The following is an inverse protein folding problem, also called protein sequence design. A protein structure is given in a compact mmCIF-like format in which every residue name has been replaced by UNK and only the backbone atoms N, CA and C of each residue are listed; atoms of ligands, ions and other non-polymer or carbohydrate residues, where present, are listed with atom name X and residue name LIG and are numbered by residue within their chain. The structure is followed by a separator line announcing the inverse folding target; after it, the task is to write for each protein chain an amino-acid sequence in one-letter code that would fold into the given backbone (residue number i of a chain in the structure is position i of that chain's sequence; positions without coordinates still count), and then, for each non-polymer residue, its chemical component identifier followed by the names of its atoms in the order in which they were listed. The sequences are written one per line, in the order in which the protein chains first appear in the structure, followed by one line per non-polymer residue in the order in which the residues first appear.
data_IF_332607467359
#
_entry.id   IF_332607467359
#
_cell.length_a   1.000
_cell.length_b   1.000
_cell.length_c   1.000
_cell.angle_alpha   90.00
_cell.angle_beta   90.00
_cell.angle_gamma   90.00
#
_symmetry.space_group_name_H-M   'P 1'
#
loop_
_entity.id
_entity.type
_entity.pdbx_description
1 polymer ?
#
# COMPACT_ATOMS: atom_id res chain seq x y z
N UNK A 1 -46.33 51.99 4.39
CA UNK A 1 -45.06 51.34 3.10
C UNK A 1 -43.89 51.41 4.02
N UNK A 2 -43.26 49.99 4.67
CA UNK A 2 -42.13 50.41 5.20
C UNK A 2 -40.70 51.55 4.60
N UNK A 3 -40.34 52.53 5.37
CA UNK A 3 -39.68 52.94 4.51
C UNK A 3 -37.95 52.59 4.25
N UNK A 4 -37.47 52.44 3.14
CA UNK A 4 -36.34 52.00 2.76
C UNK A 4 -35.38 52.66 3.48
N UNK A 5 -34.41 52.65 4.12
CA UNK A 5 -33.04 53.34 4.94
C UNK A 5 -32.01 53.05 3.83
N UNK A 6 -31.45 53.82 3.27
CA UNK A 6 -30.38 53.56 2.11
C UNK A 6 -29.11 53.81 3.42
N UNK A 7 -29.18 53.91 4.38
CA UNK A 7 -27.98 54.38 5.18
C UNK A 7 -27.70 53.10 5.65
N UNK A 8 -28.37 52.04 5.85
CA UNK A 8 -28.64 50.60 6.43
C UNK A 8 -27.48 49.82 4.88
N UNK A 9 -26.06 50.34 5.34
CA UNK A 9 -25.27 49.55 4.39
C UNK A 9 -25.51 48.31 4.75
N UNK A 10 -25.51 47.16 4.14
CA UNK A 10 -25.28 45.63 4.33
C UNK A 10 -23.84 45.40 4.22
N UNK A 11 -23.49 45.36 5.43
CA UNK A 11 -22.03 45.15 5.79
C UNK A 11 -21.90 43.97 4.84
N UNK A 12 -21.69 43.72 3.70
CA UNK A 12 -21.44 42.58 2.50
C UNK A 12 -19.83 41.35 3.14
N UNK A 13 -19.33 42.23 4.44
CA UNK A 13 -18.58 41.52 5.00
C UNK A 13 -19.09 40.28 6.12
N UNK A 14 -19.90 40.64 6.63
CA UNK A 14 -21.43 39.99 7.22
C UNK A 14 -21.91 38.99 6.51
N UNK A 15 -21.99 39.19 4.77
CA UNK A 15 -22.39 38.06 3.84
C UNK A 15 -21.60 37.38 3.24
N UNK A 16 -20.09 36.97 3.76
CA UNK A 16 -19.05 36.12 3.95
C UNK A 16 -19.53 35.13 4.44
N UNK A 17 -20.32 34.06 3.72
CA UNK A 17 -20.54 32.74 3.74
C UNK A 17 -19.16 32.34 3.85
N UNK A 18 -18.67 31.91 5.51
CA UNK A 18 -17.10 31.32 5.33
C UNK A 18 -17.22 29.66 4.21
N UNK A 19 -16.15 29.67 3.68
CA UNK A 19 -16.20 28.31 2.87
C UNK A 19 -16.39 27.38 3.68
N UNK A 20 -17.09 26.61 3.68
CA UNK A 20 -17.25 25.54 4.15
C UNK A 20 -15.76 24.70 4.64
N UNK A 21 -15.01 24.52 6.05
CA UNK A 21 -14.05 24.03 6.50
C UNK A 21 -13.36 22.73 5.67
N UNK A 22 -13.03 22.74 4.45
CA UNK A 22 -12.41 21.48 3.58
C UNK A 22 -12.03 20.41 4.95
N UNK A 23 -13.11 19.80 5.31
CA UNK A 23 -12.92 18.30 6.08
C UNK A 23 -11.79 17.95 5.94
N UNK A 24 -11.27 17.61 6.81
CA UNK A 24 -9.98 16.93 6.85
C UNK A 24 -9.56 15.59 6.40
N UNK A 25 -9.19 15.52 4.79
CA UNK A 25 -9.06 13.90 4.27
C UNK A 25 -8.13 12.94 5.39
N UNK A 26 -9.45 11.98 6.22
CA UNK A 26 -9.05 11.45 6.93
C UNK A 26 -7.87 10.04 6.21
N UNK A 27 -6.90 9.79 5.92
CA UNK A 27 -6.50 8.99 5.32
C UNK A 27 -6.68 7.40 6.06
N UNK A 28 -5.86 6.80 5.82
CA UNK A 28 -6.21 5.16 6.55
C UNK A 28 -5.11 4.76 7.73
N UNK A 29 -5.17 4.80 8.57
CA UNK A 29 -4.90 4.81 9.65
C UNK A 29 -4.83 3.09 10.65
N UNK A 30 -3.58 2.28 10.23
CA UNK A 30 -3.31 0.76 10.67
C UNK A 30 -3.87 0.69 11.84
N UNK A 31 -4.00 1.73 13.09
CA UNK A 31 -3.93 1.29 14.20
C UNK A 31 -5.53 1.64 14.72
N UNK A 32 -6.19 2.48 13.68
CA UNK A 32 -7.91 2.65 14.02
C UNK A 32 -8.38 1.86 13.25
N UNK A 33 -8.20 1.40 11.73
CA UNK A 33 -8.87 0.70 10.54
C UNK A 33 -9.05 -0.84 10.94
N UNK A 34 -7.58 -1.40 11.70
CA UNK A 34 -7.53 -3.00 11.52
C UNK A 34 -7.96 -3.33 13.07
N UNK A 35 -9.00 -3.80 13.39
CA UNK A 35 -9.97 -4.52 13.95
C UNK A 35 -9.30 -5.63 14.76
N UNK A 36 -9.45 -5.83 16.02
CA UNK A 36 -9.49 -7.00 16.63
C UNK A 36 -9.62 -8.22 16.02
N UNK A 37 -11.16 -8.62 15.30
CA UNK A 37 -11.15 -9.16 14.43
C UNK A 37 -10.25 -9.67 13.24
N UNK A 38 -9.87 -8.76 12.60
CA UNK A 38 -9.02 -8.61 11.52
C UNK A 38 -7.95 -8.91 11.85
N UNK A 39 -7.08 -9.15 12.60
CA UNK A 39 -6.04 -9.46 12.99
C UNK A 39 -6.36 -11.02 13.77
N UNK A 40 -7.30 -11.35 14.51
CA UNK A 40 -7.45 -12.82 14.77
C UNK A 40 -7.64 -13.75 13.18
N UNK A 41 -8.63 -13.06 12.36
CA UNK A 41 -8.24 -13.78 10.86
C UNK A 41 -6.70 -13.81 9.90
N UNK A 42 -6.26 -12.81 10.09
CA UNK A 42 -5.00 -12.81 9.18
C UNK A 42 -4.10 -13.88 10.23
N UNK A 43 -4.28 -13.58 11.05
CA UNK A 43 -3.73 -14.89 12.01
C UNK A 43 -3.74 -16.29 11.79
N UNK A 44 -4.89 -16.79 11.69
CA UNK A 44 -5.89 -17.93 11.30
C UNK A 44 -5.63 -17.90 10.38
N UNK A 45 -5.38 -17.48 9.44
CA UNK A 45 -4.87 -17.72 7.24
C UNK A 45 -3.74 -18.27 7.53
N UNK A 46 -3.09 -17.11 8.08
CA UNK A 46 -1.57 -17.47 7.93
C UNK A 46 -0.99 -18.82 8.87
N UNK A 47 -1.38 -19.56 9.27
CA UNK A 47 -1.30 -20.74 10.33
C UNK A 47 -1.85 -21.72 9.27
N UNK A 48 -3.06 -21.21 8.45
CA UNK A 48 -3.63 -22.49 7.27
C UNK A 48 -2.22 -22.74 6.19
N UNK A 49 -2.23 -21.38 6.21
CA UNK A 49 -1.14 -21.25 4.67
C UNK A 49 0.32 -21.90 5.10
N UNK A 50 0.94 -22.00 6.70
CA UNK A 50 2.19 -22.29 6.89
C UNK A 50 2.27 -23.94 6.23
N UNK A 51 1.18 -24.97 6.03
CA UNK A 51 1.44 -26.12 5.67
C UNK A 51 1.15 -26.82 4.26
N UNK A 52 1.10 -25.86 3.72
CA UNK A 52 1.12 -25.94 2.33
C UNK A 52 1.65 -25.00 1.00
N UNK A 53 1.12 -23.28 1.77
CA UNK A 53 1.72 -22.44 0.72
C UNK A 53 2.14 -21.15 1.22
N UNK A 54 3.92 -21.65 1.55
CA UNK A 54 4.61 -20.56 2.31
C UNK A 54 5.07 -19.23 1.16
N UNK A 55 4.36 -19.31 0.00
CA UNK A 55 3.62 -17.88 -0.78
C UNK A 55 2.89 -17.24 -0.09
N UNK A 56 2.33 -17.31 0.54
CA UNK A 56 1.26 -16.71 1.01
C UNK A 56 1.56 -16.23 2.23
N UNK A 57 2.31 -17.39 2.86
CA UNK A 57 3.11 -16.76 4.44
C UNK A 57 4.15 -15.81 4.15
N UNK A 58 4.27 -15.39 2.97
CA UNK A 58 5.81 -14.34 3.02
C UNK A 58 5.07 -13.25 2.79
N UNK A 59 3.95 -13.32 2.01
CA UNK A 59 3.25 -12.12 1.59
C UNK A 59 2.83 -11.42 2.85
N UNK A 60 1.50 -12.38 3.38
CA UNK A 60 0.74 -11.95 4.93
C UNK A 60 1.92 -11.38 6.01
N UNK A 61 3.41 -11.77 6.10
CA UNK A 61 4.37 -11.29 6.92
C UNK A 61 4.80 -10.40 6.44
N UNK A 62 5.07 -9.75 5.76
CA UNK A 62 5.03 -8.43 5.00
C UNK A 62 4.02 -7.60 5.07
N UNK A 63 3.12 -7.79 4.85
CA UNK A 63 1.28 -7.37 5.34
C UNK A 63 1.37 -6.94 6.54
N UNK A 64 1.77 -7.76 7.44
CA UNK A 64 1.79 -7.90 8.95
C UNK A 64 2.65 -6.56 9.79
N UNK A 65 3.90 -6.88 8.83
CA UNK A 65 5.01 -5.78 9.27
C UNK A 65 5.18 -4.80 8.88
N UNK A 66 4.02 -4.14 7.63
CA UNK A 66 3.81 -2.85 7.27
C UNK A 66 2.53 -2.13 8.10
N UNK A 67 1.51 -2.86 8.00
CA UNK A 67 0.75 -2.88 8.96
C UNK A 67 0.83 -2.44 10.71
N UNK A 68 1.84 -2.90 11.06
CA UNK A 68 2.25 -2.51 11.92
C UNK A 68 2.07 -3.41 13.45
N UNK A 69 2.28 -5.05 12.91
CA UNK A 69 2.87 -6.11 13.68
C UNK A 69 3.72 -6.83 13.31
N UNK A 70 4.29 -7.39 14.49
CA UNK A 70 5.90 -8.41 14.42
C UNK A 70 4.86 -9.81 13.37
N UNK A 71 5.77 -10.17 12.85
CA UNK A 71 5.31 -11.23 11.88
C UNK A 71 5.49 -12.48 12.82
N UNK A 72 5.84 -12.49 13.48
CA UNK A 72 6.65 -13.73 14.84
C UNK A 72 6.46 -14.83 14.06
N UNK A 73 7.84 -14.97 13.32
CA UNK A 73 8.37 -16.16 13.40
C UNK A 73 8.82 -17.11 13.43
N UNK A 74 9.49 -18.07 14.07
CA UNK A 74 10.72 -18.83 14.25
C UNK A 74 11.31 -19.22 13.18
N UNK A 75 12.94 -19.41 14.11
CA UNK A 75 14.10 -19.80 13.21
C UNK A 75 13.73 -20.56 11.81
N UNK A 76 13.19 -21.61 12.44
CA UNK A 76 12.98 -23.22 11.41
C UNK A 76 11.42 -22.63 10.38
N UNK A 77 10.70 -21.25 10.51
CA UNK A 77 9.52 -20.86 9.40
C UNK A 77 10.50 -20.07 8.59
N UNK A 78 11.33 -19.10 8.88
CA UNK A 78 12.46 -18.49 8.19
C UNK A 78 13.62 -19.03 7.03
N UNK A 79 13.98 -20.75 7.97
CA UNK A 79 14.59 -21.53 6.73
C UNK A 79 13.83 -22.13 6.26
N UNK A 80 12.13 -22.42 6.56
CA UNK A 80 11.24 -22.81 5.17
C UNK A 80 11.15 -21.58 4.14
N UNK A 81 11.02 -20.86 4.41
CA UNK A 81 10.36 -19.40 3.54
C UNK A 81 11.56 -19.70 2.47
N UNK A 82 12.95 -19.89 2.95
CA UNK A 82 14.22 -19.82 2.05
C UNK A 82 14.40 -21.10 0.98
N UNK A 83 13.91 -22.04 1.66
CA UNK A 83 13.76 -23.59 1.06
C UNK A 83 13.05 -22.85 0.01
N UNK A 84 11.51 -22.73 0.25
CA UNK A 84 10.93 -22.57 -0.67
C UNK A 84 10.64 -21.16 -1.62
N UNK A 85 11.50 -20.24 -1.46
CA UNK A 85 11.95 -19.17 -2.06
C UNK A 85 12.96 -19.98 -3.62
N UNK A 86 13.68 -20.72 -3.08
CA UNK A 86 14.56 -21.16 -4.02
C UNK A 86 14.54 -22.53 -4.80
N UNK A 87 13.22 -23.19 -4.52
CA UNK A 87 12.60 -24.17 -5.23
C UNK A 87 12.28 -23.79 -6.25
N UNK A 88 11.36 -22.49 -6.22
CA UNK A 88 10.98 -21.94 -7.35
C UNK A 88 11.76 -21.68 -9.16
N UNK A 89 13.01 -21.56 -8.30
CA UNK A 89 14.12 -21.37 -9.70
C UNK A 89 14.09 -22.14 -10.88
N UNK A 90 13.13 -23.24 -10.42
CA UNK A 90 13.37 -24.36 -11.49
C UNK A 90 11.80 -24.41 -12.19
N UNK A 91 11.14 -23.30 -12.02
CA UNK A 91 9.98 -23.30 -12.88
C UNK A 91 10.28 -22.17 -14.10
N UNK A 92 10.55 -22.89 -15.61
CA UNK A 92 10.83 -22.45 -16.69
C UNK A 92 9.77 -20.83 -16.85
N UNK A 93 8.74 -20.82 -16.28
CA UNK A 93 7.63 -20.03 -17.22
C UNK A 93 7.52 -18.40 -15.98
N UNK A 94 7.66 -18.86 -14.89
CA UNK A 94 7.31 -17.87 -13.73
C UNK A 94 8.19 -17.83 -12.43
N UNK A 95 9.19 -18.44 -12.17
CA UNK A 95 10.32 -19.22 -11.63
C UNK A 95 11.41 -17.68 -11.12
N UNK A 96 11.22 -17.12 -11.69
CA UNK A 96 12.10 -15.79 -11.08
C UNK A 96 11.15 -14.63 -10.50
N UNK A 97 10.21 -14.67 -11.73
CA UNK A 97 9.00 -13.56 -10.99
C UNK A 97 8.71 -13.70 -9.00
N UNK A 98 8.54 -15.13 -9.52
CA UNK A 98 7.88 -15.44 -7.68
C UNK A 98 9.14 -15.67 -6.95
N UNK A 99 10.03 -15.73 -7.77
CA UNK A 99 11.33 -15.73 -6.49
C UNK A 99 11.65 -14.04 -5.85
N UNK A 100 11.45 -13.47 -6.61
CA UNK A 100 11.99 -11.95 -6.24
C UNK A 100 10.68 -11.67 -5.63
N UNK A 101 9.47 -11.69 -6.19
CA UNK A 101 8.28 -11.19 -5.15
C UNK A 101 8.48 -12.00 -3.73
N UNK A 102 9.02 -13.46 -3.54
CA UNK A 102 9.14 -13.64 -2.23
C UNK A 102 10.26 -13.07 -1.46
N UNK A 103 11.05 -12.98 -1.94
CA UNK A 103 12.44 -12.21 -1.46
C UNK A 103 11.99 -10.65 -1.25
N UNK A 104 11.14 -10.27 -2.03
CA UNK A 104 10.82 -8.61 -1.45
C UNK A 104 9.92 -8.59 -0.38
N UNK A 105 9.18 -9.76 0.29
CA UNK A 105 8.42 -9.57 0.98
C UNK A 105 9.12 -10.37 2.11
N UNK A 106 10.12 -11.22 2.63
CA UNK A 106 11.04 -11.50 3.59
C UNK A 106 11.65 -10.44 3.67
N UNK A 107 12.28 -9.44 2.96
CA UNK A 107 12.64 -8.27 3.22
C UNK A 107 12.35 -7.32 3.93
N UNK A 108 11.08 -7.42 3.46
CA UNK A 108 9.86 -6.35 4.27
C UNK A 108 9.66 -6.61 5.43
N UNK A 109 9.46 -7.99 5.69
CA UNK A 109 9.03 -8.72 6.76
C UNK A 109 9.79 -8.68 8.01
N UNK A 110 11.32 -8.44 7.80
CA UNK A 110 12.37 -8.16 8.17
C UNK A 110 13.76 -9.09 8.03
N UNK A 111 13.29 -9.75 7.26
CA UNK A 111 14.57 -10.99 7.04
C UNK A 111 14.95 -10.45 5.84
N UNK A 112 15.80 -9.94 5.17
CA UNK A 112 16.02 -9.35 4.11
C UNK A 112 17.48 -10.81 3.68
N UNK A 113 16.73 -11.38 2.35
CA UNK A 113 17.66 -12.17 2.16
C UNK A 113 18.99 -12.12 1.16
N UNK A 114 19.86 -13.20 1.47
CA UNK A 114 20.95 -12.59 0.82
C UNK A 114 20.96 -13.63 -0.58
N UNK A 115 21.37 -12.67 -1.80
CA UNK A 115 20.98 -13.39 -3.19
C UNK A 115 22.69 -12.81 -3.64
N UNK A 116 22.67 -14.25 -4.55
CA UNK A 116 24.31 -14.28 -5.07
C UNK A 116 24.23 -13.60 -5.83
N UNK A 117 25.66 -13.13 -6.72
CA UNK A 117 25.53 -12.37 -8.04
C UNK A 117 25.17 -12.90 -9.29
N UNK A 118 24.62 -14.52 -9.19
CA UNK A 118 23.82 -14.45 -10.08
C UNK A 118 22.93 -14.75 -10.19
N UNK A 119 22.34 -14.65 -9.05
CA UNK A 119 20.89 -14.44 -8.22
C UNK A 119 20.79 -12.90 -9.42
N UNK A 120 21.32 -11.67 -9.15
CA UNK A 120 21.77 -10.78 -9.49
C UNK A 120 21.28 -10.32 -11.10
N UNK A 121 21.94 -11.27 -11.59
CA UNK A 121 21.98 -11.08 -13.04
C UNK A 121 21.04 -11.59 -13.49
N UNK A 122 20.37 -12.89 -13.10
CA UNK A 122 19.15 -13.31 -13.38
C UNK A 122 18.43 -12.25 -13.57
N UNK A 123 17.87 -11.83 -11.74
CA UNK A 123 16.90 -10.57 -12.17
C UNK A 123 16.94 -9.61 -12.78
N UNK A 124 18.23 -9.19 -13.19
CA UNK A 124 18.42 -7.82 -14.07
C UNK A 124 17.71 -8.55 -15.77
N UNK A 125 18.44 -9.72 -15.91
CA UNK A 125 18.09 -10.20 -17.18
C UNK A 125 16.64 -10.46 -17.53
N UNK A 126 16.05 -10.89 -16.63
CA UNK A 126 14.49 -10.80 -16.61
C UNK A 126 13.49 -9.52 -16.62
N UNK A 127 13.76 -8.97 -15.76
CA UNK A 127 13.43 -7.39 -15.47
C UNK A 127 13.80 -6.91 -16.86
N UNK A 128 14.63 -6.58 -17.96
CA UNK A 128 15.15 -6.01 -19.25
C UNK A 128 14.10 -6.88 -20.15
N UNK A 129 13.82 -8.12 -20.53
CA UNK A 129 13.06 -9.07 -20.94
C UNK A 129 11.15 -8.36 -20.96
N UNK A 130 10.99 -7.95 -19.74
CA UNK A 130 9.74 -7.05 -19.36
C UNK A 130 9.70 -5.95 -20.02
N UNK A 131 10.29 -5.60 -20.41
CA UNK A 131 10.58 -4.06 -20.90
C UNK A 131 10.43 -3.86 -22.62
N UNK A 132 10.73 -5.42 -23.34
CA UNK A 132 10.79 -5.62 -24.12
C UNK A 132 9.96 -6.29 -25.16
N UNK A 133 9.08 -7.24 -24.38
CA UNK A 133 8.21 -8.00 -24.98
C UNK A 133 7.01 -6.92 -25.08
N UNK A 134 6.30 -7.09 -26.11
CA UNK A 134 4.94 -6.80 -26.36
C UNK A 134 3.54 -7.20 -25.29
N UNK A 135 3.13 -5.98 -24.40
CA UNK A 135 2.31 -6.51 -23.72
C UNK A 135 1.56 -7.55 -23.92
N UNK A 136 2.08 -8.53 -23.31
CA UNK A 136 0.40 -9.53 -22.63
C UNK A 136 -0.16 -8.87 -21.61
N UNK A 137 -1.44 -8.59 -21.62
CA UNK A 137 -2.39 -7.82 -20.56
C UNK A 137 -2.27 -8.64 -19.41
N UNK A 138 -1.55 -9.36 -19.38
CA UNK A 138 -1.51 -9.87 -17.68
C UNK A 138 -0.06 -9.86 -16.95
N UNK A 139 0.86 -9.61 -17.72
CA UNK A 139 2.31 -9.14 -17.72
C UNK A 139 3.30 -8.59 -17.14
N UNK A 140 2.20 -7.25 -16.88
CA UNK A 140 2.83 -5.93 -16.92
C UNK A 140 3.48 -6.00 -15.72
N UNK A 141 2.48 -6.25 -14.37
CA UNK A 141 2.91 -5.97 -13.04
C UNK A 141 4.13 -6.62 -13.06
N UNK A 142 4.71 -7.69 -13.49
CA UNK A 142 5.95 -8.19 -13.51
C UNK A 142 7.35 -6.89 -13.46
N UNK A 143 7.58 -6.13 -14.45
CA UNK A 143 8.06 -4.96 -14.41
C UNK A 143 8.49 -4.24 -12.74
N UNK A 144 7.04 -3.38 -12.66
CA UNK A 144 6.69 -3.19 -11.49
C UNK A 144 7.31 -3.30 -10.02
N UNK A 145 6.96 -5.06 -10.12
CA UNK A 145 7.20 -5.94 -9.44
C UNK A 145 9.33 -5.93 -8.98
N UNK A 146 9.79 -6.44 -10.29
CA UNK A 146 11.23 -6.47 -10.25
C UNK A 146 11.56 -5.50 -10.00
N UNK A 147 11.28 -3.97 -10.22
CA UNK A 147 12.13 -3.16 -9.82
C UNK A 147 11.62 -2.44 -8.36
N UNK A 148 10.57 -2.77 -7.93
CA UNK A 148 10.29 -2.58 -6.21
C UNK A 148 11.18 -3.41 -5.53
N UNK A 149 11.08 -4.92 -5.97
CA UNK A 149 11.85 -5.67 -5.14
C UNK A 149 13.39 -5.27 -5.03
N UNK A 150 14.04 -4.65 -6.26
CA UNK A 150 15.43 -4.00 -6.53
C UNK A 150 15.85 -3.55 -5.34
N UNK A 151 14.33 -2.70 -5.29
CA UNK A 151 14.91 -1.09 -4.57
C UNK A 151 14.87 -1.85 -2.59
N UNK A 152 13.62 -2.45 -2.39
CA UNK A 152 13.64 -3.27 -0.91
C UNK A 152 14.55 -4.00 -0.73
N UNK A 153 14.71 -4.73 -1.89
CA UNK A 153 16.28 -5.51 -1.07
C UNK A 153 17.60 -4.64 -1.16
N UNK A 154 17.78 -3.48 -1.02
CA UNK A 154 18.55 -2.32 -0.62
C UNK A 154 19.44 -1.93 -2.14
N UNK A 155 19.38 -2.29 -3.09
CA UNK A 155 19.92 -2.21 -4.40
C UNK A 155 19.11 -0.59 -4.90
N UNK A 156 19.97 -0.11 -5.81
CA UNK A 156 19.43 1.29 -6.12
C UNK A 156 19.02 1.18 -7.59
N UNK A 157 17.81 1.91 -7.63
CA UNK A 157 16.83 1.72 -8.57
C UNK A 157 16.91 2.95 -9.35
N UNK A 158 16.86 3.28 -10.37
CA UNK A 158 17.00 4.54 -11.36
C UNK A 158 16.39 4.27 -12.62
N UNK A 159 14.80 4.66 -12.53
CA UNK A 159 14.17 4.73 -13.44
C UNK A 159 14.63 5.78 -14.64
N UNK A 160 13.58 5.43 -15.90
CA UNK A 160 14.13 7.06 -16.99
C UNK A 160 12.52 7.60 -16.76
N UNK A 161 12.09 8.65 -17.44
CA UNK A 161 11.07 9.07 -17.55
C UNK A 161 10.09 8.38 -18.11
N UNK A 162 10.94 7.56 -19.41
CA UNK A 162 9.66 6.62 -20.39
C UNK A 162 9.66 5.45 -19.30
N UNK A 163 10.03 5.02 -18.05
CA UNK A 163 9.59 3.83 -17.27
C UNK A 163 8.47 4.54 -16.09
N UNK A 164 8.66 5.86 -15.91
CA UNK A 164 7.51 6.00 -15.49
C UNK A 164 6.50 6.25 -16.10
N UNK A 165 6.75 6.93 -17.16
CA UNK A 165 5.37 7.09 -18.27
C UNK A 165 4.61 5.87 -18.29
N UNK A 166 5.19 4.95 -18.58
CA UNK A 166 4.43 3.44 -18.49
C UNK A 166 3.81 2.87 -17.12
N UNK A 167 4.59 3.14 -16.28
CA UNK A 167 3.72 2.53 -15.16
C UNK A 167 2.71 3.76 -14.89
N UNK A 168 2.35 5.08 -15.16
CA UNK A 168 1.27 6.27 -15.35
C UNK A 168 0.23 5.42 -15.98
N UNK A 169 0.67 5.40 -17.48
CA UNK A 169 -0.22 4.80 -18.36
C UNK A 169 -0.72 3.26 -17.88
N UNK A 170 -0.09 2.94 -17.20
CA UNK A 170 -0.93 1.52 -16.81
C UNK A 170 -1.77 1.19 -15.60
N UNK A 171 -1.03 2.20 -14.77
CA UNK A 171 -2.32 2.33 -13.73
C UNK A 171 -3.30 3.33 -14.03
N UNK A 172 -3.52 3.85 -15.69
CA UNK A 172 -5.08 5.01 -15.94
C UNK A 172 -5.62 3.67 -16.51
N UNK A 173 -5.07 2.83 -17.12
CA UNK A 173 -5.84 1.24 -17.73
C UNK A 173 -6.50 0.43 -17.02
N UNK A 174 -5.55 0.31 -15.84
CA UNK A 174 -6.11 -0.48 -14.85
C UNK A 174 -6.74 -0.24 -13.75
N UNK A 175 -7.15 1.58 -13.21
CA UNK A 175 -7.81 1.85 -12.46
C UNK A 175 -8.96 1.13 -12.07
N UNK A 176 -9.90 0.04 -12.58
CA UNK A 176 -10.68 -0.37 -12.20
C UNK A 176 -10.77 -1.88 -12.30
N UNK A 177 -9.52 -2.26 -11.46
CA UNK A 177 -9.07 -3.48 -11.80
C UNK A 177 -8.30 -3.52 -10.26
N UNK A 178 -8.25 -4.33 -8.92
CA UNK A 178 -8.11 -3.57 -7.51
C UNK A 178 -6.42 -4.06 -7.67
N UNK A 179 -6.69 -5.06 -7.85
CA UNK A 179 -4.88 -5.83 -8.34
C UNK A 179 -3.91 -5.55 -9.14
N UNK A 180 -3.89 -4.85 -9.86
CA UNK A 180 -2.83 -4.35 -10.79
C UNK A 180 -2.70 -2.94 -10.59
N UNK A 181 -3.48 -2.49 -10.06
CA UNK A 181 -3.87 -0.78 -9.68
C UNK A 181 -2.72 -0.61 -7.89
N UNK A 182 -3.05 -1.77 -7.38
CA UNK A 182 -2.12 -1.46 -5.86
C UNK A 182 -1.11 -1.78 -5.73
N UNK A 183 -0.76 -3.07 -6.77
CA UNK A 183 0.73 -3.23 -6.93
C UNK A 183 1.46 -1.93 -7.64
N UNK A 184 0.73 -1.11 -8.78
CA UNK A 184 1.36 0.18 -9.46
C UNK A 184 1.82 1.35 -8.28
N UNK A 185 0.16 1.53 -7.21
CA UNK A 185 0.20 2.83 -6.20
C UNK A 185 1.40 2.38 -5.34
N UNK A 186 1.46 1.01 -4.99
CA UNK A 186 2.79 1.04 -3.86
C UNK A 186 4.17 1.17 -4.63
N UNK A 187 4.00 0.44 -5.92
CA UNK A 187 5.85 0.65 -6.78
C UNK A 187 5.70 2.26 -7.11
N UNK A 188 4.79 3.11 -6.79
CA UNK A 188 4.94 4.41 -7.38
C UNK A 188 5.38 5.15 -5.80
N UNK A 189 4.72 4.88 -4.97
CA UNK A 189 5.20 5.15 -3.78
C UNK A 189 5.87 5.33 -2.96
N UNK A 190 6.55 3.22 -3.04
CA UNK A 190 7.43 3.41 -2.40
C UNK A 190 8.89 4.01 -2.87
N UNK A 191 8.57 4.20 -4.25
CA UNK A 191 9.98 4.51 -5.27
C UNK A 191 10.16 6.21 -4.92
N UNK A 192 9.13 6.54 -4.32
CA UNK A 192 9.15 8.36 -3.89
C UNK A 192 8.60 9.30 -5.03
N UNK A 193 7.78 8.44 -5.76
CA UNK A 193 6.70 9.24 -6.69
C UNK A 193 5.01 9.07 -6.12
N UNK A 194 4.93 10.37 -5.21
CA UNK A 194 3.16 9.65 -4.93
C UNK A 194 2.18 10.19 -6.09
N UNK A 195 1.32 9.10 -6.06
CA UNK A 195 -0.05 9.14 -7.21
C UNK A 195 -0.69 10.33 -6.42
N UNK A 196 -1.79 11.01 -7.26
CA UNK A 196 -2.53 11.84 -7.34
C UNK A 196 -3.20 11.35 -7.72
N UNK A 197 -4.12 11.04 -6.28
CA UNK A 197 -5.07 10.57 -5.86
C UNK A 197 -6.51 11.38 -5.69
N UNK A 198 -7.70 11.00 -6.14
CA UNK A 198 -8.77 11.57 -6.13
C UNK A 198 -9.71 10.97 -4.76
N UNK A 199 -10.49 11.81 -4.26
CA UNK A 199 -11.11 10.99 -3.00
C UNK A 199 -12.18 9.81 -3.70
N UNK A 200 -12.45 10.15 -4.48
CA UNK A 200 -12.75 8.99 -5.82
C UNK A 200 -11.83 7.75 -5.15
N UNK A 201 -10.97 7.71 -5.37
CA UNK A 201 -9.73 6.85 -5.60
C UNK A 201 -10.04 6.16 -4.28
N UNK A 202 -9.38 7.16 -3.42
CA UNK A 202 -10.02 6.42 -2.22
C UNK A 202 -11.25 5.75 -1.66
N UNK A 203 -12.16 6.01 -1.94
CA UNK A 203 -13.42 5.41 -2.04
C UNK A 203 -13.33 4.01 -2.51
N UNK A 204 -13.23 3.85 -4.12
CA UNK A 204 -12.63 2.82 -4.34
C UNK A 204 -11.79 2.00 -3.73
N UNK A 205 -10.75 2.31 -3.40
CA UNK A 205 -9.86 1.43 -2.16
C UNK A 205 -10.75 0.75 -1.11
N UNK A 206 -11.54 1.39 -0.01
CA UNK A 206 -12.12 1.33 0.51
C UNK A 206 -13.56 0.51 0.60
N UNK A 207 -14.03 0.60 -0.59
CA UNK A 207 -15.24 -0.26 -1.04
C UNK A 207 -14.65 -1.73 -1.90
N UNK A 208 -13.82 -1.65 -2.18
CA UNK A 208 -12.61 -2.49 -2.39
C UNK A 208 -12.65 -3.52 -1.12
N UNK A 209 -11.67 -2.84 -0.32
CA UNK A 209 -11.42 -3.39 0.74
C UNK A 209 -12.92 -4.43 2.12
N UNK A 210 -13.38 -3.06 1.46
CA UNK A 210 -14.76 -4.23 2.61
C UNK A 210 -15.37 -5.14 1.85
N UNK A 211 -15.25 -4.84 0.47
CA UNK A 211 -16.15 -6.14 -0.53
C UNK A 211 -15.57 -7.59 -0.16
N UNK A 212 -13.98 -7.21 -0.31
CA UNK A 212 -13.12 -8.42 0.36
C UNK A 212 -13.04 -9.08 1.65
N UNK A 213 -13.54 -8.13 2.61
CA UNK A 213 -13.58 -8.13 3.90
C UNK A 213 -14.91 -8.95 4.53
N UNK A 214 -16.21 -8.97 4.07
CA UNK A 214 -17.57 -9.36 4.20
C UNK A 214 -17.68 -10.62 2.52
N UNK A 215 -17.29 -10.17 1.86
CA UNK A 215 -17.46 -11.13 0.99
C UNK A 215 -17.38 -12.99 1.15
N UNK A 216 -18.56 -13.59 1.67
CA UNK A 216 -18.85 -15.00 2.11
C UNK A 216 -19.03 -15.76 0.84
N UNK A 217 -19.22 -14.74 -0.80
CA UNK A 217 -19.73 -15.97 -1.49
C UNK A 217 -19.10 -16.70 -2.39
N UNK A 218 -17.15 -16.84 -2.16
CA UNK A 218 -16.29 -17.95 -2.69
C UNK A 218 -15.96 -17.95 -0.90
N UNK A 219 -16.28 -19.82 -0.82
CA UNK A 219 -15.51 -19.93 0.45
C UNK A 219 -14.32 -20.57 0.39
N UNK A 220 -13.58 -19.56 -0.74
CA UNK A 220 -12.22 -19.74 -0.40
C UNK A 220 -11.15 -18.80 0.64
N UNK A 221 -10.99 -18.76 1.43
CA UNK A 221 -9.71 -18.48 2.30
C UNK A 221 -9.20 -17.13 1.75
N UNK A 222 -8.94 -17.16 0.35
CA UNK A 222 -8.15 -16.50 -0.55
C UNK A 222 -8.55 -14.80 -0.43
N UNK A 223 -9.99 -14.74 -0.38
CA UNK A 223 -10.67 -13.32 -0.32
C UNK A 223 -10.30 -12.15 0.86
N UNK A 224 -9.82 -12.84 1.92
CA UNK A 224 -9.59 -12.51 3.46
C UNK A 224 -8.17 -11.54 3.05
N UNK A 225 -6.98 -12.37 2.30
CA UNK A 225 -6.00 -12.00 1.88
C UNK A 225 -6.29 -11.07 1.09
N UNK A 226 -7.15 -10.58 -0.26
CA UNK A 226 -7.08 -9.52 -0.64
C UNK A 226 -6.93 -8.22 -0.52
N UNK A 227 -8.17 -8.70 1.23
CA UNK A 227 -8.64 -6.93 1.67
C UNK A 227 -7.70 -6.88 2.38
N UNK A 228 -6.24 -7.32 2.82
CA UNK A 228 -5.27 -7.16 3.60
C UNK A 228 -4.33 -6.40 2.68
N UNK A 229 -4.32 -7.02 1.95
CA UNK A 229 -2.94 -6.37 0.56
C UNK A 229 -3.88 -5.08 0.66
N UNK A 230 -5.18 -4.74 0.18
CA UNK A 230 -5.55 -3.42 -0.15
C UNK A 230 -5.30 -2.51 1.14
N UNK A 231 -5.72 -2.94 2.35
CA UNK A 231 -4.92 -2.05 3.52
C UNK A 231 -3.59 -1.96 3.77
N UNK A 232 -3.38 -2.72 3.49
CA UNK A 232 -1.34 -2.73 3.35
C UNK A 232 -1.42 -1.48 2.25
N UNK A 233 -1.59 -1.51 1.27
CA UNK A 233 -1.14 -0.32 -0.06
C UNK A 233 -1.99 1.10 0.26
N UNK A 234 -3.23 0.68 1.16
CA UNK A 234 -3.50 2.08 2.11
C UNK A 234 -2.85 2.98 2.67
N UNK A 235 -1.87 1.39 3.70
CA UNK A 235 -1.47 2.25 4.51
C UNK A 235 0.03 2.86 4.28
N UNK A 236 0.52 2.33 2.87
CA UNK A 236 1.64 3.03 2.37
C UNK A 236 1.29 4.08 1.33
N UNK A 237 0.03 4.28 1.40
CA UNK A 237 -0.15 5.74 0.70
C UNK A 237 -0.56 7.13 1.33
N UNK A 238 -0.76 6.42 2.79
CA UNK A 238 -1.35 7.08 3.95
C UNK A 238 -0.15 7.66 4.57
N UNK A 239 1.18 6.95 5.17
CA UNK A 239 2.38 7.46 5.33
C UNK A 239 2.62 8.78 4.86
N UNK A 240 3.43 9.76 6.05
CA UNK A 240 4.17 10.89 5.70
C UNK A 240 5.46 10.43 4.77
N UNK A 241 6.05 9.44 5.05
CA UNK A 241 6.86 8.82 4.16
C UNK A 241 7.30 7.66 4.28
N UNK A 242 8.12 6.78 2.84
CA UNK A 242 8.19 5.33 2.95
C UNK A 242 9.34 5.74 2.94
N UNK A 243 10.77 4.53 3.99
CA UNK A 243 12.02 4.56 3.81
C UNK A 243 12.22 3.31 3.61
N UNK A 244 13.05 2.86 2.70
CA UNK A 244 14.19 1.67 2.58
C UNK A 244 15.65 1.64 3.51
N UNK A 245 15.28 1.01 4.47
CA UNK A 245 16.90 0.96 5.45
C UNK A 245 18.05 0.51 4.08
N UNK A 246 19.00 0.90 4.80
CA UNK A 246 20.50 1.07 4.47
C UNK A 246 20.58 -0.85 4.90
N UNK A 247 20.98 -1.58 3.53
CA UNK A 247 20.75 -3.09 3.56
C UNK A 247 19.28 -3.91 3.30
N UNK A 248 18.37 -2.80 3.18
CA UNK A 248 16.86 -3.28 2.86
C UNK A 248 15.74 -3.51 3.83
N UNK A 249 14.50 -4.17 3.55
CA UNK A 249 13.45 -3.73 4.09
C UNK A 249 12.79 -2.68 3.39
N UNK A 250 11.44 -1.91 4.00
CA UNK A 250 10.57 -1.44 3.96
C UNK A 250 10.08 -0.89 5.44
N UNK A 251 10.19 0.56 5.87
CA UNK A 251 9.63 1.13 6.90
C UNK A 251 8.66 2.62 6.55
N UNK A 252 7.17 2.25 6.79
CA UNK A 252 6.79 3.30 7.00
C UNK A 252 6.57 4.49 8.32
N UNK A 253 6.79 5.89 7.34
CA UNK A 253 6.50 6.78 8.70
C UNK A 253 5.34 7.63 8.73
N UNK A 254 4.47 7.41 9.58
CA UNK A 254 3.49 8.15 10.19
C UNK A 254 3.62 8.67 11.16
N UNK A 255 3.64 10.56 10.86
CA UNK A 255 3.84 11.36 12.01
C UNK A 255 2.20 11.28 12.37
N UNK A 256 1.68 10.94 13.88
CA UNK A 256 0.35 11.12 14.34
C UNK A 256 -0.15 12.35 14.00
N UNK A 257 -0.89 12.98 13.15
CA UNK A 257 -1.62 14.07 13.12
C UNK A 257 -2.43 13.86 14.71
N UNK A 258 -1.60 14.39 15.33
CA UNK A 258 -2.22 14.76 16.76
C UNK A 258 -3.68 15.45 16.98
N UNK A 259 -4.64 14.98 17.12
CA UNK A 259 -5.87 15.12 17.06
C UNK A 259 -5.80 16.88 17.53
N UNK A 260 -6.17 17.82 16.36
CA UNK A 260 -5.43 18.77 16.84
C UNK A 260 -7.01 19.42 17.01
N UNK A 261 -7.81 18.72 17.87
CA UNK A 261 -8.99 19.15 18.84
C UNK A 261 -8.35 20.34 19.70
N UNK A 262 -7.77 21.43 19.37
CA UNK A 262 -7.39 22.49 19.87
C UNK A 262 -9.11 22.77 20.40
N UNK A 263 -9.22 22.37 21.92
CA UNK A 263 -10.21 23.35 22.63
C UNK A 263 -10.35 24.79 22.09
N UNK A 264 -11.53 24.74 21.60
CA UNK A 264 -12.42 25.65 21.27
C UNK A 264 -12.15 27.06 22.78
N UNK A 265 -11.13 28.05 22.18
CA UNK A 265 -11.20 28.62 23.78
C UNK A 265 -13.35 28.80 23.92
N UNK A 266 -13.28 28.62 25.06
CA UNK A 266 -14.46 28.55 25.19
C UNK A 266 -14.96 30.65 25.49
N UNK A 267 -15.62 31.05 23.82
CA UNK A 267 -15.93 32.69 24.34
C UNK A 267 -16.53 33.17 25.32
N UNK A 268 -15.85 33.93 25.85
CA UNK A 268 -16.56 34.72 27.16
C UNK A 268 -17.76 35.32 26.79
N UNK A 269 -19.00 34.66 27.68
CA UNK A 269 -20.19 35.01 27.71
C UNK A 269 -20.15 36.43 27.57
N UNK A 270 -20.63 37.31 26.63
CA UNK A 270 -21.36 38.58 26.62
C UNK A 270 -22.29 38.66 28.04
N UNK A 271 -22.24 39.88 28.33
CA UNK A 271 -23.01 40.58 29.60
C UNK A 271 -23.60 41.31 28.76
N UNK A 272 -24.99 41.16 28.35
CA UNK A 272 -25.98 41.80 28.18
C UNK A 272 -26.20 43.14 28.77
N UNK A 273 -25.83 44.48 28.69
CA UNK A 273 -26.02 45.94 28.95
C UNK A 273 -27.64 46.19 28.81
#
# INVERSE_FOLDING_TARGET
MPKFNPDAQLNIHELAIEEPEKQAEVFFDPERDITPEDWEKIGQYKKEQMSYNWQSVAEICAEEKILGKDPNLSDSDWENLQKYRRSHLYDAVMGWRDFVEKAKNEAIAGNVPELTDDDWQSIQKHMKAQRTKQPQEHMHCFFANYILAKAVLGRPVKLSEDDWKYLEEFREKNKKSIGPLIEILETETILGRRPKLTSSDWEFLKQERERYRHDRVFQMDSNWHSSVSIATTMAILSADEVRIPEGGGLELISHKKTDLQAEIPQMPEQKQF
#
